data_IF_574991048499
#
_entry.id   IF_574991048499
#
_cell.length_a   1.000
_cell.length_b   1.000
_cell.length_c   1.000
_cell.angle_alpha   90.00
_cell.angle_beta   90.00
_cell.angle_gamma   90.00
#
_symmetry.space_group_name_H-M   'P 1'
#
loop_
_entity.id
_entity.type
_entity.pdbx_description
1 polymer ?
#
# COMPACT_ATOMS: atom_id res chain seq x y z
N UNK A 1 -8.12 22.10 11.11
CA UNK A 1 -9.43 21.60 10.42
C UNK A 1 -10.63 21.85 11.08
N UNK A 2 -11.46 22.27 10.38
CA UNK A 2 -12.87 21.75 10.78
C UNK A 2 -13.66 21.50 10.79
N UNK A 3 -14.50 20.56 12.55
CA UNK A 3 -15.39 19.56 12.63
C UNK A 3 -16.27 19.89 11.66
N UNK A 4 -17.26 18.76 11.14
CA UNK A 4 -18.53 19.31 10.71
C UNK A 4 -19.85 20.03 11.17
N UNK A 5 -19.65 19.86 12.76
CA UNK A 5 -20.46 20.74 13.48
C UNK A 5 -20.27 22.01 13.59
N UNK A 6 -18.98 22.54 12.99
CA UNK A 6 -18.58 23.79 13.52
C UNK A 6 -17.12 23.60 14.39
N UNK A 7 -16.61 23.11 15.38
CA UNK A 7 -15.60 23.14 15.91
C UNK A 7 -14.35 22.43 15.45
N UNK A 8 -13.33 23.11 16.16
CA UNK A 8 -12.12 22.75 15.56
C UNK A 8 -12.11 21.21 15.76
N UNK A 9 -11.06 20.47 15.10
CA UNK A 9 -10.51 19.31 15.20
C UNK A 9 -9.29 19.47 15.33
N UNK A 10 -8.69 18.77 16.91
CA UNK A 10 -7.26 18.87 17.24
C UNK A 10 -6.34 18.01 16.53
N UNK A 11 -5.38 17.62 15.70
CA UNK A 11 -4.35 17.42 15.35
C UNK A 11 -4.23 15.79 15.67
N UNK A 12 -4.44 15.57 17.09
CA UNK A 12 -4.69 14.06 18.10
C UNK A 12 -6.02 13.28 17.31
N UNK A 13 -7.47 14.55 17.43
CA UNK A 13 -8.77 13.98 16.66
C UNK A 13 -8.56 13.25 15.10
N UNK A 14 -7.35 14.25 14.49
CA UNK A 14 -7.44 13.62 12.79
C UNK A 14 -6.58 12.53 12.58
N UNK A 15 -5.42 12.39 13.62
CA UNK A 15 -4.59 11.30 13.66
C UNK A 15 -5.53 9.78 14.06
N UNK A 16 -7.07 10.29 15.02
CA UNK A 16 -7.48 9.15 15.25
C UNK A 16 -8.38 9.02 13.83
N UNK A 17 -8.77 9.57 13.96
CA UNK A 17 -9.71 9.75 12.62
C UNK A 17 -9.55 8.73 11.38
N UNK A 18 -7.87 8.95 11.08
CA UNK A 18 -7.08 8.70 10.06
C UNK A 18 -7.20 7.51 9.95
N UNK A 19 -6.92 6.77 11.53
CA UNK A 19 -6.41 5.54 12.01
C UNK A 19 -8.10 4.73 11.90
N UNK A 20 -9.09 5.28 12.47
CA UNK A 20 -10.29 4.94 12.07
C UNK A 20 -10.58 4.79 10.83
N UNK A 21 -10.24 5.41 9.79
CA UNK A 21 -10.79 4.90 8.43
C UNK A 21 -10.79 3.42 7.75
N UNK A 22 -11.75 3.25 7.34
CA UNK A 22 -12.10 2.28 6.89
C UNK A 22 -10.89 1.71 5.48
N UNK A 23 -10.18 0.61 5.99
CA UNK A 23 -9.54 0.21 4.60
C UNK A 23 -10.07 -0.72 3.97
N UNK A 24 -9.84 -1.22 2.75
CA UNK A 24 -10.12 -2.85 2.33
C UNK A 24 -9.39 -3.65 2.54
N UNK A 25 -10.13 -5.06 2.62
CA UNK A 25 -9.73 -6.12 3.08
C UNK A 25 -8.29 -6.42 2.63
N UNK A 26 -7.60 -7.25 2.69
CA UNK A 26 -6.11 -7.91 2.26
C UNK A 26 -6.67 -8.97 1.04
N UNK A 27 -8.08 -9.60 0.99
CA UNK A 27 -8.22 -10.06 -0.78
C UNK A 27 -8.44 -9.37 -1.30
N UNK A 28 -9.44 -7.91 -1.08
CA UNK A 28 -9.41 -6.93 -2.24
C UNK A 28 -8.00 -5.79 -2.67
N UNK A 29 -7.50 -6.42 -1.78
CA UNK A 29 -6.13 -5.64 -2.69
C UNK A 29 -4.94 -6.74 -2.91
N UNK A 30 -5.04 -8.00 -2.27
CA UNK A 30 -4.13 -8.87 -3.19
C UNK A 30 -4.13 -10.19 -3.83
N UNK A 31 -3.48 -10.12 -4.99
CA UNK A 31 -3.78 -11.72 -5.85
C UNK A 31 -2.71 -13.01 -5.28
N UNK A 32 -2.86 -13.48 -4.57
CA UNK A 32 -1.94 -14.28 -4.18
C UNK A 32 -1.28 -15.76 -4.74
N UNK A 33 -0.34 -15.95 -5.08
CA UNK A 33 0.16 -16.54 -6.19
C UNK A 33 1.06 -17.78 -5.57
N UNK A 34 1.54 -17.53 -4.58
CA UNK A 34 2.57 -18.23 -3.75
C UNK A 34 2.04 -18.43 -1.77
N UNK A 35 1.94 -19.31 -1.46
CA UNK A 35 1.52 -18.65 0.38
C UNK A 35 2.60 -17.71 0.65
N UNK A 36 2.56 -16.81 1.12
CA UNK A 36 3.77 -16.39 1.64
C UNK A 36 3.92 -16.16 2.81
N UNK A 37 5.67 -15.98 3.03
CA UNK A 37 6.08 -16.57 4.47
C UNK A 37 5.56 -15.10 5.58
N UNK A 38 5.44 -15.33 6.65
CA UNK A 38 4.91 -14.80 7.68
C UNK A 38 5.65 -13.32 7.54
N UNK A 39 6.21 -13.01 7.75
CA UNK A 39 7.05 -11.59 7.57
C UNK A 39 6.56 -10.86 5.95
N UNK A 40 6.49 -11.62 5.06
CA UNK A 40 5.42 -11.05 4.04
C UNK A 40 4.22 -10.37 4.29
N UNK A 41 3.24 -11.54 5.43
CA UNK A 41 2.01 -10.97 5.62
C UNK A 41 2.09 -9.74 6.62
N UNK A 42 2.85 -9.54 7.41
CA UNK A 42 3.22 -8.63 8.10
C UNK A 42 2.96 -6.91 7.60
N UNK A 43 4.28 -7.02 6.08
CA UNK A 43 4.32 -6.32 5.51
C UNK A 43 3.13 -5.68 5.11
N UNK A 44 2.31 -6.63 4.62
CA UNK A 44 1.35 -6.54 3.66
C UNK A 44 0.08 -5.95 4.31
N UNK A 45 0.35 -6.18 5.84
CA UNK A 45 -0.82 -5.84 6.86
C UNK A 45 -0.08 -3.96 7.11
N UNK A 46 1.05 -3.87 7.41
CA UNK A 46 1.11 -2.04 7.26
C UNK A 46 1.04 -1.43 5.84
N UNK A 47 1.27 -2.04 4.60
CA UNK A 47 0.96 -1.54 3.45
C UNK A 47 -0.82 -1.09 3.46
N UNK A 48 -1.51 -2.03 3.97
CA UNK A 48 -2.74 -2.10 3.96
C UNK A 48 -3.63 -0.42 4.69
N UNK A 49 -2.63 -0.45 5.93
CA UNK A 49 -3.34 0.10 7.00
C UNK A 49 -2.45 2.17 7.01
N UNK A 50 -1.10 1.65 5.85
CA UNK A 50 -0.86 3.05 5.23
C UNK A 50 -1.70 4.35 4.77
N UNK A 51 -2.09 5.32 5.16
CA UNK A 51 -2.51 6.34 4.68
C UNK A 51 -2.80 6.80 3.56
N UNK A 52 -3.62 7.06 2.80
CA UNK A 52 -3.81 7.88 1.30
C UNK A 52 -4.30 8.51 1.55
N UNK A 53 -3.71 9.52 0.35
CA UNK A 53 -5.26 11.08 0.35
C UNK A 53 -6.49 10.44 0.02
N UNK A 54 -7.50 11.06 -0.01
CA UNK A 54 -8.64 10.82 0.52
C UNK A 54 -9.24 9.16 0.34
N UNK A 55 -8.40 8.98 1.40
CA UNK A 55 -8.46 6.90 1.55
C UNK A 55 -8.56 6.52 0.41
N UNK A 56 -7.83 6.77 -1.06
CA UNK A 56 -8.30 6.06 -1.52
C UNK A 56 -7.50 4.62 -1.89
N UNK A 57 -6.58 4.16 -1.32
CA UNK A 57 -5.89 2.78 -1.48
C UNK A 57 -5.13 2.51 -2.78
N UNK A 58 -4.53 3.71 -3.45
CA UNK A 58 -4.48 3.12 -4.74
C UNK A 58 -3.22 1.61 -4.77
N UNK A 59 -2.67 1.11 -3.95
CA UNK A 59 -2.45 0.11 -4.38
C UNK A 59 -3.31 -1.37 -4.68
N UNK A 60 -2.49 -2.11 -5.08
CA UNK A 60 -3.00 -3.24 -5.55
C UNK A 60 -1.34 -4.68 -5.54
N UNK A 61 -1.76 -5.45 -4.47
CA UNK A 61 -0.19 -6.62 -4.28
C UNK A 61 -0.49 -7.64 -5.29
N UNK A 62 0.66 -7.92 -5.81
CA UNK A 62 0.57 -9.66 -6.28
C UNK A 62 1.57 -10.43 -5.61
N UNK A 63 1.53 -11.29 -4.71
CA UNK A 63 1.93 -11.88 -3.66
C UNK A 63 2.61 -13.13 -3.73
N UNK A 64 4.03 -13.15 -3.47
CA UNK A 64 4.89 -14.41 -3.36
C UNK A 64 5.62 -15.00 -2.48
N UNK A 65 5.93 -15.92 -2.38
CA UNK A 65 6.65 -16.69 -0.71
C UNK A 65 7.23 -15.22 -0.26
N UNK A 66 8.41 -14.57 -1.11
CA UNK A 66 8.97 -13.29 -0.28
C UNK A 66 9.20 -12.23 -1.30
N UNK A 67 8.59 -12.02 -1.57
CA UNK A 67 8.39 -11.02 -2.63
C UNK A 67 7.17 -10.60 -2.72
N UNK A 68 6.67 -9.10 -3.26
CA UNK A 68 5.41 -8.63 -3.44
C UNK A 68 5.80 -7.61 -4.95
N UNK A 69 4.89 -8.19 -5.53
CA UNK A 69 4.70 -6.46 -7.07
C UNK A 69 3.66 -5.74 -6.44
N UNK A 70 3.89 -4.28 -6.57
CA UNK A 70 3.13 -3.51 -6.31
C UNK A 70 2.70 -2.88 -7.89
N UNK A 71 1.06 -2.62 -7.62
CA UNK A 71 0.59 -2.09 -9.01
C UNK A 71 -0.51 -1.41 -8.52
N UNK A 72 -0.47 -0.35 -9.19
CA UNK A 72 -1.64 1.08 -8.83
C UNK A 72 -2.62 0.93 -9.47
N UNK A 73 -4.12 1.13 -9.36
CA UNK A 73 -5.44 0.91 -9.13
C UNK A 73 -5.53 2.16 -10.75
N UNK A 74 -6.46 1.71 -11.93
CA UNK A 74 -5.93 2.43 -13.02
C UNK A 74 -7.40 2.69 -13.43
N UNK A 75 -8.74 3.09 -12.23
CA UNK A 75 -9.92 3.91 -13.04
C UNK A 75 -9.77 4.93 -13.19
N UNK A 76 -10.73 5.55 -14.34
CA UNK A 76 -11.03 6.72 -14.77
C UNK A 76 -11.21 7.61 -13.79
N UNK A 77 -12.03 7.46 -12.76
CA UNK A 77 -11.92 8.60 -11.92
C UNK A 77 -10.76 8.35 -10.75
N UNK A 78 -9.81 7.17 -10.69
CA UNK A 78 -8.75 7.23 -9.66
C UNK A 78 -7.47 8.22 -10.58
N UNK A 79 -7.40 8.34 -11.93
CA UNK A 79 -6.60 8.98 -12.69
C UNK A 79 -6.61 10.31 -12.52
N UNK A 80 -8.11 11.19 -12.91
CA UNK A 80 -8.23 12.15 -13.04
C UNK A 80 -8.70 12.93 -11.72
N UNK A 81 -8.96 12.33 -10.51
CA UNK A 81 -9.10 13.16 -9.15
C UNK A 81 -7.95 12.76 -8.16
N UNK A 82 -7.78 11.16 -8.38
CA UNK A 82 -6.28 11.19 -7.41
C UNK A 82 -4.98 10.95 -8.11
N UNK A 83 -4.87 10.98 -9.71
CA UNK A 83 -3.54 10.60 -10.10
C UNK A 83 -2.31 11.26 -9.50
N UNK A 84 -2.68 12.75 -8.92
CA UNK A 84 -1.10 13.77 -8.30
C UNK A 84 -0.92 13.25 -7.44
N UNK A 85 -2.02 12.48 -6.39
CA UNK A 85 -1.42 12.13 -5.68
C UNK A 85 -0.75 10.40 -5.40
N UNK A 86 -0.86 10.03 -6.25
CA UNK A 86 -0.44 8.80 -5.97
C UNK A 86 1.28 8.24 -5.89
N UNK A 87 1.98 8.98 -6.34
CA UNK A 87 3.42 8.93 -5.86
C UNK A 87 3.62 8.86 -4.78
N UNK A 88 2.92 10.12 -3.78
CA UNK A 88 2.83 10.60 -2.74
C UNK A 88 2.63 9.17 -1.20
N UNK A 89 1.84 8.56 -1.82
CA UNK A 89 0.95 7.59 -1.17
C UNK A 89 1.77 6.29 -1.56
N UNK A 90 2.48 5.88 -2.26
CA UNK A 90 3.11 4.95 -2.49
C UNK A 90 4.41 4.97 -1.85
N UNK A 91 4.67 6.19 -2.04
CA UNK A 91 6.04 6.68 -1.09
C UNK A 91 5.89 6.32 0.34
N UNK A 92 4.73 6.86 0.81
CA UNK A 92 4.51 6.63 2.56
C UNK A 92 4.19 5.06 2.58
N UNK A 93 3.81 4.69 2.21
CA UNK A 93 3.40 2.80 1.72
C UNK A 93 4.81 2.49 1.96
N UNK A 94 5.54 2.87 1.13
CA UNK A 94 6.88 1.86 0.61
C UNK A 94 7.55 2.26 2.39
N UNK A 95 7.43 3.32 2.88
CA UNK A 95 8.36 4.06 4.06
C UNK A 95 8.14 3.40 5.29
N UNK A 96 6.84 3.07 5.10
CA UNK A 96 6.25 2.39 6.42
C UNK A 96 6.49 0.85 6.39
N UNK A 97 6.65 0.46 5.50
CA UNK A 97 7.10 -1.07 4.94
C UNK A 97 8.89 -1.07 5.43
N UNK A 98 9.47 -0.21 4.96
CA UNK A 98 11.04 0.03 5.03
C UNK A 98 11.20 0.12 6.85
N UNK A 99 10.37 0.72 7.53
CA UNK A 99 10.72 1.21 8.82
C UNK A 99 10.11 -0.64 9.46
N UNK A 100 8.87 -1.00 9.01
CA UNK A 100 8.51 -2.49 9.57
C UNK A 100 9.77 -3.40 9.67
N UNK A 101 10.61 -3.30 8.07
CA UNK A 101 11.95 -4.07 7.67
C UNK A 101 12.92 -4.46 9.14
N UNK A 102 13.27 -2.54 9.17
CA UNK A 102 14.27 -2.34 10.74
C UNK A 102 14.03 -3.18 11.67
N UNK A 103 12.58 -2.80 12.05
CA UNK A 103 12.18 -3.48 13.28
C UNK A 103 11.90 -5.24 13.74
N UNK A 104 11.42 -5.67 12.16
CA UNK A 104 11.45 -7.31 12.05
C UNK A 104 12.88 -7.53 11.76
N UNK A 105 14.27 -7.12 11.89
CA UNK A 105 15.04 -7.79 11.05
C UNK A 105 15.37 -8.29 9.80
N UNK A 106 14.41 -7.78 8.71
CA UNK A 106 14.61 -8.50 7.19
C UNK A 106 15.25 -7.24 6.47
N UNK A 107 15.79 -7.73 5.58
CA UNK A 107 15.97 -7.09 3.97
C UNK A 107 15.02 -7.10 3.26
N UNK A 108 15.11 -5.76 2.43
CA UNK A 108 14.16 -5.58 1.91
C UNK A 108 14.96 -4.52 0.62
N UNK A 109 15.01 -4.89 -0.38
CA UNK A 109 15.40 -4.49 -1.45
C UNK A 109 13.95 -4.19 -2.64
N UNK A 110 13.72 -2.55 -3.52
CA UNK A 110 13.08 -2.37 -3.67
C UNK A 110 13.57 -2.23 -5.45
N UNK A 111 12.78 -2.99 -5.98
CA UNK A 111 13.34 -3.06 -7.59
C UNK A 111 12.32 -3.20 -8.85
N UNK A 112 12.50 -1.89 -9.68
CA UNK A 112 11.85 -2.32 -10.69
C UNK A 112 11.91 -3.15 -11.64
N UNK A 113 11.31 -4.05 -11.82
CA UNK A 113 11.54 -5.15 -12.86
C UNK A 113 10.95 -4.87 -14.48
N UNK A 114 11.47 -4.99 -15.66
CA UNK A 114 11.33 -4.74 -16.57
C UNK A 114 10.33 -5.90 -16.85
N UNK A 115 9.36 -5.90 -17.80
CA UNK A 115 8.11 -6.67 -18.35
C UNK A 115 7.23 -7.24 -17.89
N UNK A 116 7.28 -6.60 -16.35
CA UNK A 116 5.90 -7.34 -15.24
C UNK A 116 4.62 -7.33 -15.83
N UNK A 117 3.96 -8.33 -16.06
CA UNK A 117 2.54 -8.38 -16.90
C UNK A 117 1.88 -9.74 -16.04
N UNK A 118 0.94 -9.13 -15.22
CA UNK A 118 -0.11 -10.40 -14.64
C UNK A 118 -1.57 -10.30 -15.08
N UNK A 119 -1.74 -11.47 -15.45
CA UNK A 119 -3.43 -11.10 -16.31
C UNK A 119 -4.48 -11.19 -15.21
N UNK A 120 -3.80 -11.36 -13.65
CA UNK A 120 -4.64 -11.41 -12.49
C UNK A 120 -5.36 -9.92 -12.76
N UNK A 121 -4.57 -8.86 -12.75
CA UNK A 121 -4.93 -7.08 -12.40
C UNK A 121 -4.05 -6.76 -14.34
N UNK A 122 -5.22 -7.10 -14.83
CA UNK A 122 -4.61 -6.44 -16.62
C UNK A 122 -5.38 -4.75 -16.33
N UNK A 123 -5.88 -4.13 -15.39
CA UNK A 123 -6.28 -2.71 -15.60
C UNK A 123 -4.87 -1.83 -14.63
N UNK A 124 -3.97 -2.50 -13.95
CA UNK A 124 -3.76 -2.07 -13.23
C UNK A 124 -2.23 -1.67 -13.21
N UNK A 125 -1.45 -0.85 -13.60
CA UNK A 125 -0.16 -0.44 -13.79
C UNK A 125 1.01 -1.06 -12.43
N UNK A 126 2.05 -1.28 -12.76
CA UNK A 126 2.89 -1.62 -12.11
C UNK A 126 4.00 -1.13 -12.23
N UNK A 127 3.98 -0.49 -10.55
CA UNK A 127 4.77 0.63 -10.39
C UNK A 127 6.34 -0.11 -9.58
N UNK A 128 6.69 -1.07 -8.54
CA UNK A 128 7.52 -1.60 -8.04
C UNK A 128 7.74 -3.14 -7.43
N UNK A 129 8.80 -3.40 -7.15
CA UNK A 129 8.51 -5.04 -6.38
C UNK A 129 9.34 -4.86 -5.26
N UNK A 130 8.99 -5.70 -4.48
CA UNK A 130 9.43 -5.98 -2.59
C UNK A 130 10.14 -6.74 -2.48
N UNK A 131 11.10 -7.03 -2.59
CA UNK A 131 12.30 -8.51 -2.55
C UNK A 131 12.51 -8.47 -0.88
N UNK A 132 12.11 -9.48 -0.37
CA UNK A 132 12.34 -9.63 1.29
C UNK A 132 13.03 -10.54 1.60
N UNK A 133 14.37 -10.67 2.15
CA UNK A 133 15.02 -11.50 2.57
C UNK A 133 15.15 -12.10 4.47
N UNK A 134 15.43 -13.09 5.19
CA UNK A 134 15.35 -13.12 6.30
C UNK A 134 16.91 -12.89 6.27
N UNK A 135 17.08 -11.96 7.39
CA UNK A 135 18.77 -11.96 7.82
C UNK A 135 19.75 -13.26 8.23
#
# INVERSE_FOLDING_TARGET
MRHPDGNWISEVDMVRNQEDAKRESMEDLCAVKEPPRRFVKEFLEVARLAPSAFNSQPWRFVVYENRVHVFSKQTVAHRRLLGKYNEFDFGIMLANIMIAAEQLWVDVDLIRLDNITHMDLPNNRYVISIIMREP
#
